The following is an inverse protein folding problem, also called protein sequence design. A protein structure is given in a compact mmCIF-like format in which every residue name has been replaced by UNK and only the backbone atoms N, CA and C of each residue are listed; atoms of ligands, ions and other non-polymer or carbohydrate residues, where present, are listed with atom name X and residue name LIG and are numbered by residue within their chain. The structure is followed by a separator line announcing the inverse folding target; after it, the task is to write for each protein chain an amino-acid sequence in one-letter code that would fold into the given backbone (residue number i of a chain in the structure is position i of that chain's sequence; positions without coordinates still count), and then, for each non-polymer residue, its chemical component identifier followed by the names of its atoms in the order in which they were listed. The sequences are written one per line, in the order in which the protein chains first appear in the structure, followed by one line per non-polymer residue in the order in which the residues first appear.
data_IF_383271217522
#
_entry.id   IF_383271217522
#
_cell.length_a   1.000
_cell.length_b   1.000
_cell.length_c   1.000
_cell.angle_alpha   90.00
_cell.angle_beta   90.00
_cell.angle_gamma   90.00
#
_symmetry.space_group_name_H-M   'P 1'
#
loop_
_entity.id
_entity.type
_entity.pdbx_description
1 polymer ?
#
# COMPACT_ATOMS: atom_id res chain seq x y z
N UNK A 1 9.35 -11.04 -16.43
CA UNK A 1 8.57 -10.03 -16.56
C UNK A 1 7.80 -9.27 -15.59
N UNK A 2 8.26 -7.65 -15.53
CA UNK A 2 7.51 -7.23 -13.86
C UNK A 2 6.60 -7.17 -13.48
N UNK A 3 6.39 -7.40 -12.57
CA UNK A 3 4.90 -7.91 -11.52
C UNK A 3 4.68 -6.51 -11.54
N UNK A 4 3.62 -5.81 -11.10
CA UNK A 4 3.15 -4.37 -10.54
C UNK A 4 1.62 -3.85 -9.92
N UNK A 5 2.22 -3.74 -8.88
CA UNK A 5 0.67 -3.19 -7.70
C UNK A 5 0.31 -1.78 -7.76
N UNK A 6 -0.97 -1.33 -8.19
CA UNK A 6 -1.53 -0.36 -7.62
C UNK A 6 -2.35 -0.65 -6.72
N UNK A 7 -2.11 0.73 -5.35
CA UNK A 7 -3.09 0.10 -4.76
C UNK A 7 -3.71 1.74 -4.39
N UNK A 8 -4.81 2.19 -4.08
CA UNK A 8 -5.57 3.33 -3.98
C UNK A 8 -5.79 3.18 -2.62
N UNK A 9 -5.31 3.68 -2.28
CA UNK A 9 -5.59 3.92 -0.65
C UNK A 9 -6.56 5.17 -0.12
N UNK A 10 -7.17 4.77 1.04
CA UNK A 10 -8.48 5.96 1.33
C UNK A 10 -7.61 6.21 2.93
N UNK A 11 -7.65 7.02 3.24
CA UNK A 11 -7.02 7.07 4.98
C UNK A 11 -8.41 7.55 5.91
N UNK A 12 -7.60 7.05 6.92
CA UNK A 12 -8.76 6.54 8.08
C UNK A 12 -9.76 7.80 8.51
N UNK A 13 -10.85 7.96 9.02
CA UNK A 13 -11.87 9.00 9.20
C UNK A 13 -11.59 9.56 10.38
N UNK A 14 -11.09 11.14 10.87
CA UNK A 14 -10.77 11.96 11.67
C UNK A 14 -9.52 12.13 11.77
N UNK A 15 -8.36 11.76 10.92
CA UNK A 15 -6.91 11.97 10.28
C UNK A 15 -6.75 12.74 9.21
N UNK A 16 -6.24 13.77 9.39
CA UNK A 16 -5.70 14.96 8.08
C UNK A 16 -4.77 14.14 7.22
N UNK A 17 -4.78 14.52 6.18
CA UNK A 17 -3.79 14.30 5.07
C UNK A 17 -2.51 14.06 5.13
N UNK A 18 -1.95 15.09 5.90
CA UNK A 18 -0.06 15.28 6.50
C UNK A 18 -0.43 14.16 7.45
N UNK A 19 -0.74 13.61 8.22
CA UNK A 19 -0.80 12.47 9.57
C UNK A 19 -0.81 11.51 8.33
N UNK A 20 -1.75 11.40 7.32
CA UNK A 20 -1.85 9.89 7.10
C UNK A 20 -0.23 9.82 5.98
N UNK A 21 -0.07 10.47 5.42
CA UNK A 21 1.41 11.09 4.52
C UNK A 21 2.45 10.52 5.20
N UNK A 22 2.78 11.04 6.36
CA UNK A 22 4.01 11.35 7.67
C UNK A 22 3.72 9.24 7.99
N UNK A 23 2.35 8.68 8.14
CA UNK A 23 2.37 7.29 8.80
C UNK A 23 2.57 6.62 8.26
N UNK A 24 1.89 6.78 6.58
CA UNK A 24 2.37 5.74 5.42
C UNK A 24 4.08 5.92 4.98
N UNK A 25 4.17 6.55 4.76
CA UNK A 25 5.22 6.88 4.20
C UNK A 25 6.97 6.54 5.55
N UNK A 26 6.98 6.55 6.66
CA UNK A 26 7.53 6.70 7.53
C UNK A 26 7.55 5.40 8.22
N UNK A 27 6.38 5.32 8.88
CA UNK A 27 6.40 4.18 10.33
C UNK A 27 5.50 2.75 9.32
N UNK A 28 4.23 2.94 8.40
CA UNK A 28 4.33 1.45 7.39
C UNK A 28 4.97 1.00 6.51
N UNK A 29 5.87 1.87 5.93
CA UNK A 29 7.19 1.32 5.11
C UNK A 29 8.10 0.90 5.86
N UNK A 30 8.35 1.28 7.05
CA UNK A 30 9.66 0.58 7.95
C UNK A 30 8.99 -0.94 8.61
N UNK A 31 7.76 -0.53 9.07
CA UNK A 31 6.73 -2.09 9.03
C UNK A 31 7.29 -2.98 8.47
N UNK A 32 6.72 -2.80 7.22
CA UNK A 32 6.73 -3.37 5.82
C UNK A 32 7.88 -4.29 5.27
N UNK A 33 8.74 -3.11 5.54
CA UNK A 33 10.38 -3.55 5.15
C UNK A 33 10.83 -4.55 6.26
N UNK A 34 10.64 -4.64 7.62
CA UNK A 34 10.89 -5.40 8.51
C UNK A 34 10.17 -6.95 8.43
N UNK A 35 8.74 -6.73 7.81
CA UNK A 35 8.12 -7.83 7.61
C UNK A 35 8.50 -8.55 6.44
N UNK A 36 8.68 -8.01 5.63
CA UNK A 36 9.12 -8.32 4.18
C UNK A 36 10.88 -8.67 4.21
N UNK A 37 11.98 -8.35 4.76
CA UNK A 37 13.14 -8.43 4.76
C UNK A 37 13.42 -8.49 3.20
N UNK A 38 14.00 -9.87 2.48
CA UNK A 38 14.57 -10.16 0.90
C UNK A 38 13.29 -9.51 -0.01
N UNK A 39 12.33 -10.36 0.63
CA UNK A 39 10.99 -10.25 -0.26
C UNK A 39 10.21 -9.02 -0.82
N UNK A 40 10.55 -7.57 -0.25
CA UNK A 40 10.49 -6.31 -0.35
C UNK A 40 10.50 -6.07 -1.52
N UNK A 41 9.57 -5.62 -2.05
CA UNK A 41 9.46 -5.03 -3.81
C UNK A 41 10.61 -4.17 -4.43
N UNK A 42 11.08 -4.39 -5.59
CA UNK A 42 12.40 -3.56 -6.49
C UNK A 42 11.95 -2.19 -6.71
N UNK A 43 10.43 -1.76 -6.50
CA UNK A 43 9.99 -0.56 -6.54
C UNK A 43 8.60 -0.44 -5.16
N UNK A 44 8.84 0.89 -4.30
CA UNK A 44 7.77 0.57 -3.22
C UNK A 44 7.88 2.13 -3.36
N UNK A 45 6.86 3.28 -4.49
CA UNK A 45 6.79 4.43 -4.04
C UNK A 45 4.83 4.79 -3.80
N UNK A 46 4.89 5.90 -2.96
CA UNK A 46 3.42 6.21 -2.63
C UNK A 46 3.42 7.75 -3.22
N UNK A 47 2.42 8.03 -3.93
CA UNK A 47 1.95 9.51 -4.66
C UNK A 47 0.79 10.09 -4.28
N UNK A 48 0.62 11.23 -4.49
CA UNK A 48 -0.58 11.80 -3.47
C UNK A 48 -1.27 12.60 -4.65
N UNK A 49 -2.38 12.21 -4.92
CA UNK A 49 -3.05 12.75 -6.20
C UNK A 49 -4.09 14.50 -5.92
N UNK A 50 -3.47 15.08 -6.56
CA UNK A 50 -4.50 16.77 -6.79
C UNK A 50 -5.87 16.48 -7.60
N UNK A 51 -6.51 17.28 -7.52
CA UNK A 51 -8.01 16.85 -8.03
C UNK A 51 -7.22 17.60 -9.77
N UNK A 52 -7.84 16.18 -10.70
CA UNK A 52 -7.85 17.20 -11.98
C UNK A 52 -9.20 17.99 -12.01
N UNK A 53 -9.31 19.25 -13.04
CA UNK A 53 -10.47 20.08 -13.33
C UNK A 53 -11.64 19.37 -13.72
N UNK A 54 -12.85 19.17 -13.00
CA UNK A 54 -14.01 18.44 -13.48
C UNK A 54 -14.36 17.26 -13.31
N UNK A 55 -13.34 16.74 -12.23
CA UNK A 55 -13.43 15.51 -11.68
C UNK A 55 -14.15 15.09 -10.44
N UNK A 56 -15.28 14.65 -10.43
CA UNK A 56 -16.34 14.31 -9.34
C UNK A 56 -16.16 13.23 -8.36
N UNK A 57 -16.54 13.40 -7.22
CA UNK A 57 -15.91 12.66 -5.78
C UNK A 57 -16.04 11.37 -5.65
N UNK A 58 -14.76 10.54 -6.22
CA UNK A 58 -14.67 9.50 -5.69
C UNK A 58 -13.06 9.84 -6.11
N UNK A 59 -12.09 9.93 -4.19
CA UNK A 59 -10.67 10.12 -3.94
C UNK A 59 -10.10 9.24 -3.56
N UNK A 60 -9.15 8.39 -3.48
CA UNK A 60 -7.84 8.12 -2.65
C UNK A 60 -7.19 9.35 -2.19
N UNK A 61 -6.77 9.19 -1.05
CA UNK A 61 -5.83 10.10 -0.44
C UNK A 61 -4.24 9.99 -0.90
N UNK A 62 -4.05 8.20 -1.40
CA UNK A 62 -2.80 8.06 -2.25
C UNK A 62 -2.84 6.91 -2.91
N UNK A 63 -1.80 6.83 -3.65
CA UNK A 63 -1.46 5.52 -4.62
C UNK A 63 0.07 4.85 -4.25
N UNK A 64 -0.18 4.13 -3.97
CA UNK A 64 0.67 3.23 -3.91
C UNK A 64 1.65 2.33 -5.01
N UNK A 65 2.52 1.95 -5.53
CA UNK A 65 3.16 1.57 -6.26
C UNK A 65 4.05 0.43 -6.05
N UNK A 66 4.39 -0.90 -6.78
CA UNK A 66 5.14 -1.35 -6.17
C UNK A 66 5.38 -2.44 -7.43
N UNK A 67 6.43 -2.45 -7.21
CA UNK A 67 7.32 -3.47 -8.65
C UNK A 67 8.04 -4.96 -8.12
N UNK A 68 7.86 -5.96 -9.09
CA UNK A 68 8.02 -7.05 -8.16
C UNK A 68 8.73 -7.41 -9.61
N UNK A 69 10.08 -7.92 -9.43
CA UNK A 69 10.42 -9.18 -10.23
C UNK A 69 9.64 -9.98 -11.26
N UNK A 70 8.84 -11.07 -10.56
CA UNK A 70 7.54 -11.28 -10.82
C UNK A 70 6.69 -11.90 -10.74
N UNK A 71 5.42 -12.49 -10.73
CA UNK A 71 4.00 -12.88 -9.88
C UNK A 71 4.60 -13.47 -8.28
N UNK A 72 5.83 -14.05 -8.42
CA UNK A 72 5.90 -15.27 -7.65
C UNK A 72 6.81 -14.47 -6.19
N UNK A 73 7.27 -13.36 -6.35
CA UNK A 73 7.95 -12.65 -5.53
C UNK A 73 7.22 -11.54 -4.73
N UNK A 74 5.55 -11.21 -5.56
CA UNK A 74 4.84 -10.49 -5.11
C UNK A 74 3.71 -11.67 -3.90
N UNK A 75 3.95 -13.24 -4.79
CA UNK A 75 3.39 -14.06 -3.78
C UNK A 75 3.69 -14.25 -2.19
N UNK A 76 5.10 -14.20 -2.73
CA UNK A 76 6.19 -14.84 -1.65
C UNK A 76 5.90 -13.22 -0.39
N UNK A 77 5.73 -12.14 -0.74
CA UNK A 77 5.39 -10.84 0.42
C UNK A 77 4.14 -11.28 0.74
N UNK A 78 3.19 -11.48 0.13
CA UNK A 78 1.52 -11.39 0.34
C UNK A 78 1.70 -12.67 1.31
N UNK A 79 2.37 -14.25 1.04
CA UNK A 79 2.60 -15.27 1.94
C UNK A 79 2.97 -14.96 3.53
N UNK A 80 4.09 -13.68 3.56
CA UNK A 80 5.02 -13.73 4.65
C UNK A 80 4.15 -12.75 5.00
N UNK A 81 3.29 -11.76 4.50
CA UNK A 81 2.10 -10.69 5.15
C UNK A 81 0.83 -11.60 5.97
N UNK A 82 0.53 -12.62 5.31
CA UNK A 82 -0.70 -13.33 5.65
C UNK A 82 -0.35 -14.52 7.18
N UNK A 83 1.17 -14.27 7.34
CA UNK A 83 1.38 -15.06 8.50
C UNK A 83 0.93 -14.45 10.10
N UNK A 84 0.01 -15.39 10.74
CA UNK A 84 -0.55 -14.50 11.97
C UNK A 84 -0.26 -13.45 12.64
N UNK A 85 1.17 -13.69 13.13
CA UNK A 85 1.80 -12.34 13.59
C UNK A 85 2.32 -11.11 12.75
N UNK A 86 2.48 -11.25 11.62
CA UNK A 86 2.68 -10.55 10.19
C UNK A 86 1.28 -9.42 10.30
N UNK A 87 -0.41 -10.52 9.95
CA UNK A 87 -1.02 -9.71 10.06
C UNK A 87 -1.46 -9.07 10.72
N UNK A 88 -1.09 -9.44 11.93
CA UNK A 88 -1.75 -8.71 13.18
C UNK A 88 -1.19 -7.59 13.45
N UNK A 89 0.12 -7.48 13.01
CA UNK A 89 0.94 -6.32 13.20
C UNK A 89 0.62 -5.44 12.07
N UNK A 90 0.44 -5.85 10.94
CA UNK A 90 0.19 -4.99 9.69
C UNK A 90 -1.44 -4.65 9.85
N UNK A 91 -2.31 -5.33 10.56
CA UNK A 91 -3.67 -4.93 10.80
C UNK A 91 -3.87 -3.85 11.61
N UNK A 92 -3.21 -4.02 12.75
CA UNK A 92 -2.58 -3.41 13.60
C UNK A 92 -2.24 -1.55 13.55
N UNK A 93 -1.61 -1.94 12.60
CA UNK A 93 -0.88 -0.54 11.64
C UNK A 93 -1.73 -0.15 11.01
N UNK A 94 -2.40 -0.34 9.95
CA UNK A 94 -3.27 0.37 8.95
C UNK A 94 -4.39 0.45 9.67
N UNK A 95 -5.32 0.05 10.76
CA UNK A 95 -6.36 0.65 10.98
C UNK A 95 -6.11 1.76 11.75
N UNK A 96 -4.91 2.08 12.26
CA UNK A 96 -4.47 3.80 12.30
C UNK A 96 -4.49 4.85 11.45
N UNK A 97 -4.51 4.50 10.41
CA UNK A 97 -4.03 5.48 9.00
C UNK A 97 -4.73 5.30 7.40
N UNK A 98 -5.77 3.98 7.23
CA UNK A 98 -6.21 3.18 6.85
C UNK A 98 -7.74 2.72 6.63
N UNK A 99 -8.35 3.58 5.82
CA UNK A 99 -10.19 3.25 5.81
C UNK A 99 -9.56 1.62 4.61
N UNK A 100 -9.79 0.30 5.34
CA UNK A 100 -9.40 -0.84 4.88
C UNK A 100 -10.48 -0.94 3.68
N UNK A 101 -11.83 -0.17 4.58
CA UNK A 101 -13.37 -1.00 3.42
C UNK A 101 -13.27 -0.33 2.23
N UNK A 102 -12.22 0.79 1.82
CA UNK A 102 -12.53 1.45 0.22
C UNK A 102 -11.37 1.36 0.09
N UNK A 103 -10.00 0.40 0.00
CA UNK A 103 -8.61 0.48 -0.55
C UNK A 103 -9.08 -0.48 -1.67
N UNK A 104 -8.58 0.17 -2.54
CA UNK A 104 -8.55 -0.66 -3.88
C UNK A 104 -7.11 -1.64 -4.37
N UNK A 105 -7.00 -2.54 -4.78
CA UNK A 105 -5.89 -3.06 -5.72
C UNK A 105 -6.06 -3.82 -6.43
N UNK A 106 -5.01 -3.37 -7.48
CA UNK A 106 -5.25 -3.88 -8.97
C UNK A 106 -3.33 -4.40 -9.33
N UNK A 107 -3.57 -5.38 -9.92
CA UNK A 107 -2.30 -5.64 -10.68
C UNK A 107 -2.54 -5.80 -12.31
N UNK A 108 -1.03 -5.21 -12.13
CA UNK A 108 -0.31 -5.07 -13.97
C UNK A 108 0.55 -6.41 -14.18
N UNK A 109 0.18 -7.00 -15.01
CA UNK A 109 1.51 -8.28 -15.11
C UNK A 109 1.48 -7.94 -16.71
N UNK A 110 2.35 -8.16 -16.96
CA UNK A 110 3.08 -7.53 -18.55
C UNK A 110 3.21 -8.88 -19.49
N UNK A 111 2.41 -9.85 -18.95
CA UNK A 111 1.87 -10.92 -20.27
C UNK A 111 1.72 -11.26 -21.49
#
# INVERSE_FOLDING_TARGET
MVYRVYMLAVKAPGISLEEFKDHWDNKHLALLKEIAGDAYPTVHEHRYPEKFAGTDAYHFDGIGYLEFKSKNEFLRLASIAEMPENKARLDADEKTFLDKSKIQMYVVDDE
#
